data_IF_120474658912
#
_entry.id   IF_120474658912
#
_cell.length_a   1.000
_cell.length_b   1.000
_cell.length_c   1.000
_cell.angle_alpha   90.00
_cell.angle_beta   90.00
_cell.angle_gamma   90.00
#
_symmetry.space_group_name_H-M   'P 1'
#
loop_
_entity.id
_entity.type
_entity.pdbx_description
1 polymer ?
#
# COMPACT_ATOMS: atom_id res chain seq x y z
N UNK A 1 -5.01 -27.65 6.31
CA UNK A 1 -4.95 -26.10 6.13
C UNK A 1 -4.05 -25.00 6.28
N UNK A 2 -3.75 -24.48 5.14
CA UNK A 2 -2.28 -23.80 5.26
C UNK A 2 -2.55 -22.76 6.29
N UNK A 3 -1.86 -22.96 7.28
CA UNK A 3 -1.48 -21.32 7.63
C UNK A 3 -1.15 -20.09 7.16
N UNK A 4 -1.97 -19.24 7.09
CA UNK A 4 -1.49 -18.33 6.50
C UNK A 4 -0.87 -17.83 7.29
N UNK A 5 0.61 -17.63 6.90
CA UNK A 5 2.28 -17.01 7.81
C UNK A 5 1.94 -15.60 7.76
N UNK A 6 1.87 -14.46 8.94
CA UNK A 6 2.39 -13.23 8.75
C UNK A 6 3.20 -12.75 7.48
N UNK A 7 4.59 -13.69 7.65
CA UNK A 7 5.84 -13.21 6.74
C UNK A 7 5.27 -13.31 5.52
N UNK A 8 4.61 -14.19 4.88
CA UNK A 8 3.89 -14.44 3.41
C UNK A 8 2.99 -13.50 3.13
N UNK A 9 2.13 -12.45 3.86
CA UNK A 9 1.56 -11.70 3.52
C UNK A 9 2.59 -10.46 3.40
N UNK A 10 3.18 -10.21 4.28
CA UNK A 10 4.53 -9.01 4.33
C UNK A 10 5.32 -8.72 3.01
N UNK A 11 5.58 -10.43 2.73
CA UNK A 11 6.38 -10.76 1.51
C UNK A 11 5.27 -10.28 -0.01
N UNK A 12 4.06 -10.50 0.20
CA UNK A 12 3.14 -10.06 -0.99
C UNK A 12 3.01 -8.62 -0.97
N UNK A 13 2.75 -8.38 0.50
CA UNK A 13 3.12 -6.39 -0.10
C UNK A 13 4.48 -5.69 -0.18
N UNK A 14 5.29 -6.44 -0.22
CA UNK A 14 6.43 -5.41 -0.76
C UNK A 14 6.76 -6.14 -1.70
N UNK A 15 6.11 -7.47 -2.14
CA UNK A 15 6.42 -7.21 -3.81
C UNK A 15 5.66 -6.90 -4.85
N UNK A 16 4.33 -6.44 -4.31
CA UNK A 16 3.48 -5.53 -4.88
C UNK A 16 4.15 -4.54 -5.69
N UNK A 17 3.94 -4.22 -7.03
CA UNK A 17 4.12 -3.33 -7.62
C UNK A 17 2.86 -2.73 -8.35
N UNK A 18 3.25 -1.17 -8.37
CA UNK A 18 2.05 -0.76 -8.52
C UNK A 18 1.69 -0.45 -9.95
N UNK A 19 3.08 -0.60 -10.88
CA UNK A 19 2.96 -0.27 -12.09
C UNK A 19 4.39 -0.03 -12.78
N UNK A 20 5.30 -0.14 -13.79
CA UNK A 20 6.25 -0.48 -14.25
C UNK A 20 6.96 0.88 -14.81
N UNK A 21 8.02 1.86 -13.56
CA UNK A 21 8.17 2.83 -14.31
C UNK A 21 8.89 3.46 -15.36
N UNK A 22 9.52 2.10 -16.06
CA UNK A 22 9.85 2.78 -17.39
C UNK A 22 9.06 2.88 -18.72
N UNK A 23 7.15 2.34 -18.54
CA UNK A 23 6.33 2.93 -19.42
C UNK A 23 5.58 4.27 -18.46
N UNK A 24 6.24 4.84 -17.18
CA UNK A 24 5.39 5.74 -17.36
C UNK A 24 6.13 6.93 -16.12
N UNK A 25 7.51 7.57 -16.96
CA UNK A 25 8.59 8.61 -15.87
C UNK A 25 8.56 9.20 -15.32
N UNK A 26 7.38 9.66 -15.19
CA UNK A 26 6.72 11.41 -14.56
C UNK A 26 5.93 10.60 -13.59
N UNK A 27 5.85 9.15 -13.35
CA UNK A 27 4.37 8.42 -12.75
C UNK A 27 3.31 8.34 -13.57
N UNK A 28 2.32 8.06 -12.60
CA UNK A 28 1.11 7.62 -13.39
C UNK A 28 -0.09 8.12 -12.33
N UNK A 29 -0.94 9.00 -12.68
CA UNK A 29 -1.82 9.66 -12.02
C UNK A 29 -3.31 9.81 -12.35
N UNK A 30 -3.49 8.30 -13.41
CA UNK A 30 -5.18 8.26 -13.87
C UNK A 30 -5.53 7.41 -12.99
N UNK A 31 -7.16 7.59 -12.43
CA UNK A 31 -7.64 6.63 -11.52
C UNK A 31 -8.12 5.53 -11.26
N UNK A 32 -7.41 4.52 -12.36
CA UNK A 32 -7.48 3.29 -12.06
C UNK A 32 -6.11 2.82 -11.41
N UNK A 33 -4.92 4.05 -11.09
CA UNK A 33 -4.07 3.16 -10.24
C UNK A 33 -4.25 3.45 -8.73
N UNK A 34 -5.32 4.39 -8.34
CA UNK A 34 -5.70 4.38 -6.69
C UNK A 34 -6.33 3.61 -6.36
N UNK A 35 -7.32 3.22 -7.11
CA UNK A 35 -8.44 1.84 -7.29
C UNK A 35 -7.72 0.65 -7.31
N UNK A 36 -7.11 0.36 -8.38
CA UNK A 36 -5.95 -0.89 -7.93
C UNK A 36 -5.41 -0.74 -6.57
N UNK A 37 -4.63 0.24 -6.28
CA UNK A 37 -4.09 -0.04 -5.34
C UNK A 37 -5.07 -0.54 -4.09
N UNK A 38 -6.09 0.15 -3.56
CA UNK A 38 -7.22 0.10 -3.18
C UNK A 38 -7.76 -1.29 -2.79
N UNK A 39 -8.09 -1.75 -3.73
CA UNK A 39 -8.45 -3.27 -4.23
C UNK A 39 -7.47 -4.27 -3.69
N UNK A 40 -6.48 -4.42 -4.24
CA UNK A 40 -4.93 -5.28 -3.54
C UNK A 40 -4.99 -5.34 -2.13
N UNK A 41 -5.08 -3.77 -1.78
CA UNK A 41 -4.80 -3.39 -0.10
C UNK A 41 -6.15 -3.72 0.54
N UNK A 42 -7.33 -3.93 -0.13
CA UNK A 42 -8.25 -5.00 0.47
C UNK A 42 -8.57 -6.44 0.72
N UNK A 43 -7.70 -6.95 -0.29
CA UNK A 43 -7.62 -8.03 -0.58
C UNK A 43 -6.43 -9.33 0.47
N UNK A 44 -5.62 -7.96 0.95
CA UNK A 44 -4.31 -8.12 1.55
C UNK A 44 -4.70 -7.98 3.10
N UNK A 45 -5.98 -7.29 3.34
CA UNK A 45 -6.46 -7.08 4.44
C UNK A 45 -6.90 -8.37 5.01
N UNK A 46 -8.10 -8.65 4.39
CA UNK A 46 -8.82 -9.98 4.48
C UNK A 46 -8.11 -11.17 4.87
N UNK A 47 -6.91 -11.07 3.55
CA UNK A 47 -5.63 -12.63 4.65
C UNK A 47 -4.92 -12.26 5.83
N UNK A 48 -5.00 -11.18 6.06
CA UNK A 48 -4.35 -9.92 7.67
C UNK A 48 -5.61 -10.41 8.64
N UNK A 49 -6.66 -10.56 8.30
CA UNK A 49 -7.49 -10.71 9.71
C UNK A 49 -7.68 -12.01 9.74
N UNK A 50 -7.38 -12.96 9.07
CA UNK A 50 -7.30 -14.38 9.28
C UNK A 50 -5.82 -14.90 10.23
N UNK A 51 -4.73 -14.31 10.71
CA UNK A 51 -3.76 -14.27 11.29
C UNK A 51 -4.43 -14.65 12.85
N UNK A 52 -3.82 -15.51 13.28
CA UNK A 52 -3.91 -15.50 14.56
C UNK A 52 -2.73 -14.44 15.50
N UNK A 53 -3.60 -13.60 16.16
CA UNK A 53 -2.64 -12.55 17.05
C UNK A 53 -2.26 -13.20 18.28
N UNK A 54 -2.76 -14.35 18.39
CA UNK A 54 -2.85 -14.76 20.07
C UNK A 54 -1.03 -15.59 20.25
N UNK A 55 -1.22 -15.83 18.75
CA UNK A 55 0.14 -16.72 18.85
C UNK A 55 1.93 -15.94 18.24
N UNK A 56 1.85 -14.21 17.74
CA UNK A 56 2.44 -13.37 17.53
C UNK A 56 3.55 -13.21 18.69
N UNK A 57 4.71 -12.84 18.47
CA UNK A 57 5.80 -12.46 19.37
C UNK A 57 5.41 -10.54 19.70
N UNK A 58 5.95 -9.87 20.51
CA UNK A 58 5.73 -8.39 20.43
C UNK A 58 6.41 -7.43 19.19
N UNK A 59 7.34 -8.47 18.05
CA UNK A 59 8.09 -7.17 17.58
C UNK A 59 6.58 -7.94 16.02
N UNK A 60 6.05 -8.97 15.76
CA UNK A 60 5.27 -9.82 14.87
C UNK A 60 3.90 -8.75 14.98
N UNK A 61 3.83 -8.85 16.53
CA UNK A 61 2.26 -7.76 16.73
C UNK A 61 2.21 -6.37 16.59
N UNK A 62 3.80 -6.26 16.50
CA UNK A 62 4.23 -4.63 15.98
C UNK A 62 4.09 -4.62 14.52
N UNK A 63 4.50 -5.42 13.46
CA UNK A 63 4.30 -5.83 12.11
C UNK A 63 2.73 -5.74 11.68
N UNK A 64 2.00 -6.35 12.51
CA UNK A 64 1.09 -6.70 12.23
C UNK A 64 -0.06 -5.65 11.92
N UNK A 65 -0.30 -4.62 13.57
CA UNK A 65 -0.62 -3.89 13.51
C UNK A 65 -0.30 -2.18 12.30
N UNK A 66 1.21 -1.87 12.14
CA UNK A 66 1.60 -1.34 11.16
C UNK A 66 1.25 -1.94 9.77
N UNK A 67 1.11 -2.92 9.75
CA UNK A 67 0.34 -3.42 8.01
C UNK A 67 -0.89 -3.17 8.00
N UNK A 68 -1.29 -3.78 9.24
CA UNK A 68 -2.93 -3.29 9.21
C UNK A 68 -3.68 -1.70 9.03
N UNK A 69 -3.13 -0.68 9.57
CA UNK A 69 -2.69 0.72 9.39
C UNK A 69 -2.50 1.41 8.44
N UNK A 70 -1.31 0.34 7.52
CA UNK A 70 -1.22 0.91 6.18
C UNK A 70 -2.04 0.64 4.77
N UNK A 71 -2.50 -0.94 5.41
CA UNK A 71 -3.67 -1.07 3.89
C UNK A 71 -5.31 -0.45 4.34
N UNK A 72 -5.40 -0.26 5.77
CA UNK A 72 -6.66 0.56 5.95
C UNK A 72 -6.21 1.89 5.28
N UNK A 73 -5.36 2.89 5.39
CA UNK A 73 -4.85 3.85 4.63
C UNK A 73 -4.91 4.13 3.28
N UNK A 74 -4.59 3.20 2.22
CA UNK A 74 -4.52 2.94 1.14
C UNK A 74 -6.18 2.40 0.56
N UNK A 75 -7.01 1.49 1.32
CA UNK A 75 -8.47 2.00 0.98
C UNK A 75 -9.28 3.17 1.48
N UNK A 76 -8.64 4.05 2.47
CA UNK A 76 -9.32 5.10 2.56
C UNK A 76 -8.78 6.52 1.99
N UNK A 77 -7.55 6.36 1.29
CA UNK A 77 -7.00 7.08 0.14
C UNK A 77 -7.82 7.07 -1.01
N UNK A 78 -8.04 6.10 -1.40
CA UNK A 78 -9.21 6.24 -2.67
C UNK A 78 -10.26 6.33 -2.24
N UNK A 79 -10.69 5.75 -1.04
CA UNK A 79 -12.90 6.46 -0.54
C UNK A 79 -12.88 7.75 -0.76
N UNK A 80 -12.02 8.52 0.05
CA UNK A 80 -11.95 10.08 -0.13
C UNK A 80 -11.35 10.42 -0.74
N UNK A 81 -11.10 10.42 -2.16
CA UNK A 81 -10.59 10.52 -3.26
C UNK A 81 -9.29 11.95 -2.97
N UNK A 82 -8.39 11.10 -1.63
CA UNK A 82 -7.11 11.72 -1.32
C UNK A 82 -6.33 11.66 -2.52
N UNK A 83 -6.13 11.14 -3.53
CA UNK A 83 -5.23 11.15 -4.60
C UNK A 83 -5.20 12.43 -6.09
N UNK A 84 -6.95 13.32 -5.41
CA UNK A 84 -7.12 14.45 -5.97
C UNK A 84 -6.40 15.79 -5.56
N UNK A 85 -5.76 15.23 -4.37
CA UNK A 85 -4.94 16.75 -3.91
C UNK A 85 -3.49 16.70 -3.97
N UNK A 86 -3.00 17.17 -5.40
CA UNK A 86 -1.57 16.64 -6.19
C UNK A 86 -0.96 17.89 -5.66
N UNK A 87 -1.47 18.65 -4.36
CA UNK A 87 -0.46 20.36 -4.36
C UNK A 87 -0.45 20.22 -3.03
N UNK A 88 -0.02 19.34 -2.48
CA UNK A 88 0.39 19.94 -0.57
C UNK A 88 1.95 20.64 -0.49
N UNK A 89 1.67 21.21 0.22
CA UNK A 89 3.20 22.06 0.42
C UNK A 89 4.46 20.98 0.43
N UNK A 90 3.89 20.15 1.06
CA UNK A 90 4.93 18.82 1.82
C UNK A 90 4.96 17.72 0.44
N UNK A 91 4.11 17.76 0.38
CA UNK A 91 3.81 16.36 -0.97
C UNK A 91 2.96 16.51 -2.47
N UNK A 92 3.56 15.93 -3.48
CA UNK A 92 3.15 16.25 -4.69
C UNK A 92 4.25 16.19 -5.91
N UNK A 93 3.09 16.03 -7.20
CA UNK A 93 4.50 15.63 -8.26
C UNK A 93 5.78 16.97 -8.34
N UNK A 94 5.75 17.97 -8.09
CA UNK A 94 5.99 19.36 -8.17
C UNK A 94 7.50 18.97 -7.32
N UNK A 95 7.36 18.46 -5.95
CA UNK A 95 8.44 18.18 -5.73
C UNK A 95 9.43 17.18 -5.89
N UNK A 96 9.07 15.91 -6.69
CA UNK A 96 9.53 14.65 -7.36
C UNK A 96 10.04 15.11 -8.69
N UNK A 97 9.69 16.21 -9.36
CA UNK A 97 9.83 16.25 -10.51
C UNK A 97 11.60 16.24 -10.65
N UNK A 98 12.27 16.90 -9.99
CA UNK A 98 13.91 16.61 -9.78
C UNK A 98 14.56 15.40 -9.34
N UNK A 99 13.50 14.55 -9.16
CA UNK A 99 14.57 13.28 -8.83
C UNK A 99 14.00 12.23 -9.56
N UNK A 100 12.68 12.26 -10.74
CA UNK A 100 12.15 11.53 -11.71
C UNK A 100 12.89 11.97 -12.94
N UNK A 101 13.82 13.41 -13.31
CA UNK A 101 14.78 13.46 -14.47
C UNK A 101 16.07 13.31 -14.42
N UNK A 102 16.22 12.10 -14.69
CA UNK A 102 17.90 12.08 -14.74
C UNK A 102 18.59 11.84 -15.70
#
# INVERSE_FOLDING_TARGET
QDAVSLDSIIAEYQNQRDYNWRDYPLGRYDEELPKARAEAAQDLLKKLEGVDTSTLNDSELISYKLLNFVLQDRIDHYKYKMYLNPLQADQGFHLNLNYQVR
#
